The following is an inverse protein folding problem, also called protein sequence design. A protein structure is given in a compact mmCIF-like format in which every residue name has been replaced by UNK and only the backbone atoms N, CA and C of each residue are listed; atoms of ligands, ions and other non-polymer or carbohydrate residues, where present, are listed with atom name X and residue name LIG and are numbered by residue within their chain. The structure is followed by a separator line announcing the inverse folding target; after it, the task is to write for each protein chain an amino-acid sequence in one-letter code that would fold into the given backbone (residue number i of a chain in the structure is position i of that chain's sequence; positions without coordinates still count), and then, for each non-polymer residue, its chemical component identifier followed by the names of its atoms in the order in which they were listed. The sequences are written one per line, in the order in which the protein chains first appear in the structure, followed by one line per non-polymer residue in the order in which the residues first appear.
data_IF_066473853123
#
_entry.id   IF_066473853123
#
_cell.length_a   1.000
_cell.length_b   1.000
_cell.length_c   1.000
_cell.angle_alpha   90.00
_cell.angle_beta   90.00
_cell.angle_gamma   90.00
#
_symmetry.space_group_name_H-M   'P 1'
#
loop_
_entity.id
_entity.type
_entity.pdbx_description
1 polymer ?
#
# COMPACT_ATOMS: atom_id res chain seq x y z
N UNK A 1 54.29 3.84 -46.33
CA UNK A 1 54.95 3.03 -46.53
C UNK A 1 55.31 1.92 -45.37
N UNK A 2 55.17 0.48 -45.46
CA UNK A 2 56.06 -0.37 -44.46
C UNK A 2 55.26 -0.52 -43.09
N UNK A 3 54.27 -1.82 -43.51
CA UNK A 3 54.20 -3.17 -42.57
C UNK A 3 56.13 -3.90 -42.53
N UNK A 4 56.28 -4.83 -41.96
CA UNK A 4 54.53 -5.55 -40.66
C UNK A 4 56.19 -5.68 -39.75
N UNK A 5 55.18 -6.73 -38.50
CA UNK A 5 55.72 -8.07 -38.67
C UNK A 5 54.84 -8.95 -37.56
N UNK A 6 54.49 -10.15 -37.81
CA UNK A 6 53.72 -10.92 -37.18
C UNK A 6 54.07 -11.55 -35.45
N UNK A 7 53.60 -11.88 -34.94
CA UNK A 7 53.42 -13.69 -34.23
C UNK A 7 52.17 -13.90 -33.92
N UNK A 8 51.65 -14.52 -34.91
CA UNK A 8 50.35 -15.94 -34.38
C UNK A 8 51.00 -17.10 -32.82
N UNK A 9 50.16 -16.88 -31.64
CA UNK A 9 49.98 -18.31 -30.84
C UNK A 9 48.99 -18.82 -30.46
N UNK A 10 49.27 -20.40 -31.12
CA UNK A 10 48.38 -20.84 -31.10
C UNK A 10 46.96 -21.30 -29.62
N UNK A 11 45.96 -21.75 -30.24
CA UNK A 11 45.16 -22.46 -29.23
C UNK A 11 45.60 -23.34 -28.07
N UNK A 12 44.86 -23.28 -26.97
CA UNK A 12 44.96 -24.44 -26.12
C UNK A 12 43.46 -24.43 -26.07
N UNK A 13 43.07 -25.30 -26.72
CA UNK A 13 41.88 -26.58 -26.48
C UNK A 13 41.89 -27.04 -25.17
N UNK A 14 40.82 -27.14 -24.48
CA UNK A 14 40.13 -28.15 -23.39
C UNK A 14 38.98 -28.06 -23.87
N UNK A 15 38.37 -29.13 -23.83
CA UNK A 15 36.93 -29.87 -24.09
C UNK A 15 36.47 -30.41 -22.58
N UNK A 16 35.39 -30.51 -22.30
CA UNK A 16 34.60 -31.31 -21.96
C UNK A 16 34.19 -30.79 -20.31
N UNK A 17 32.97 -30.05 -20.26
CA UNK A 17 31.67 -31.45 -19.95
C UNK A 17 30.64 -30.97 -19.90
N UNK A 18 29.33 -31.55 -20.74
CA UNK A 18 28.37 -31.00 -20.86
C UNK A 18 27.03 -31.53 -19.56
N UNK A 19 26.08 -30.72 -20.46
CA UNK A 19 24.68 -31.46 -19.15
C UNK A 19 23.98 -31.09 -18.06
N UNK A 20 23.80 -30.06 -17.46
CA UNK A 20 22.21 -29.95 -16.68
C UNK A 20 21.63 -28.37 -16.57
N UNK A 21 21.28 -27.93 -17.90
CA UNK A 21 20.03 -27.37 -17.61
C UNK A 21 19.21 -27.47 -17.19
N UNK A 22 19.06 -28.40 -15.45
CA UNK A 22 17.73 -28.08 -15.17
C UNK A 22 16.77 -26.94 -14.78
N UNK A 23 15.57 -26.70 -15.81
CA UNK A 23 14.54 -26.70 -15.38
C UNK A 23 14.12 -25.60 -14.98
N UNK A 24 13.87 -24.11 -15.24
CA UNK A 24 13.12 -22.99 -14.97
C UNK A 24 11.97 -23.35 -14.59
N UNK A 25 11.43 -22.97 -13.40
CA UNK A 25 10.05 -22.16 -13.55
C UNK A 25 8.73 -23.11 -12.47
N UNK A 26 9.07 -23.68 -10.98
CA UNK A 26 8.11 -23.98 -10.32
C UNK A 26 7.77 -23.34 -9.06
N UNK A 27 8.41 -22.54 -8.79
CA UNK A 27 8.15 -21.19 -7.68
C UNK A 27 7.33 -20.29 -7.39
N UNK A 28 6.71 -19.80 -8.14
CA UNK A 28 5.76 -19.00 -7.99
C UNK A 28 4.29 -18.73 -7.66
N UNK A 29 3.85 -20.27 -7.51
CA UNK A 29 2.65 -20.33 -7.64
C UNK A 29 1.89 -21.10 -6.04
N UNK A 30 3.07 -20.50 -4.68
CA UNK A 30 1.98 -20.46 -3.40
C UNK A 30 1.44 -19.05 -3.17
N UNK A 31 -0.10 -19.21 -3.31
CA UNK A 31 -1.03 -17.96 -3.19
C UNK A 31 -0.36 -18.17 -1.41
N UNK A 32 0.03 -17.21 -1.27
CA UNK A 32 0.59 -16.27 -0.20
C UNK A 32 -0.72 -15.89 0.63
N UNK A 33 -0.84 -17.11 1.67
CA UNK A 33 -2.58 -16.91 2.29
C UNK A 33 -2.10 -15.96 3.15
N UNK A 34 -2.20 -14.25 3.34
CA UNK A 34 -1.74 -13.50 3.95
C UNK A 34 -2.91 -13.65 4.93
N UNK A 35 -3.00 -14.26 5.78
CA UNK A 35 -3.63 -14.26 7.08
C UNK A 35 -3.79 -12.65 7.92
N UNK A 36 -4.62 -11.72 7.55
CA UNK A 36 -4.96 -10.95 8.13
C UNK A 36 -4.54 -11.11 9.77
N UNK A 37 -3.47 -10.73 10.17
CA UNK A 37 -3.45 -10.41 11.67
C UNK A 37 -4.31 -9.40 12.32
N UNK A 38 -5.34 -9.55 13.05
CA UNK A 38 -6.12 -9.21 13.23
C UNK A 38 -5.13 -7.54 14.43
N UNK A 39 -5.31 -6.72 13.72
CA UNK A 39 -4.54 -5.75 14.26
C UNK A 39 -5.34 -5.22 15.61
N UNK A 40 -4.26 -5.95 16.67
CA UNK A 40 -4.25 -5.66 17.99
C UNK A 40 -5.38 -5.50 19.04
N UNK A 41 -5.35 -6.58 20.04
CA UNK A 41 -6.61 -6.22 21.15
C UNK A 41 -6.36 -4.71 21.99
N UNK A 42 -7.18 -3.75 20.91
CA UNK A 42 -7.75 -2.60 21.65
C UNK A 42 -6.46 -1.22 21.67
N UNK A 43 -7.10 -0.28 21.86
CA UNK A 43 -6.04 0.23 22.18
C UNK A 43 -5.27 0.25 23.72
N UNK A 44 -4.17 0.88 23.78
CA UNK A 44 -3.39 0.86 25.06
C UNK A 44 -3.42 2.31 25.93
N UNK A 45 -4.41 2.04 26.64
CA UNK A 45 -5.08 3.18 27.76
C UNK A 45 -3.78 4.16 28.53
N UNK A 46 -2.91 3.62 28.53
CA UNK A 46 -1.55 4.22 29.47
C UNK A 46 -0.88 5.06 28.47
N UNK A 47 -0.13 4.23 27.30
CA UNK A 47 -0.13 4.97 26.16
C UNK A 47 -1.16 6.27 25.84
N UNK A 48 -2.31 6.08 25.67
CA UNK A 48 -3.45 7.61 25.22
C UNK A 48 -3.46 8.30 26.19
N UNK A 49 -3.52 7.95 27.61
CA UNK A 49 -3.27 8.96 28.71
C UNK A 49 -1.89 9.96 28.78
N UNK A 50 -0.95 9.05 28.58
CA UNK A 50 0.61 10.02 28.64
C UNK A 50 0.48 10.55 27.45
N UNK A 51 -0.04 10.47 26.47
CA UNK A 51 -0.03 11.63 25.34
C UNK A 51 -1.06 12.73 25.41
N UNK A 52 -2.10 12.59 26.59
CA UNK A 52 -2.92 13.60 26.69
C UNK A 52 -4.38 13.20 25.70
N UNK A 53 -4.46 12.29 25.35
CA UNK A 53 -5.78 11.46 24.67
C UNK A 53 -6.29 11.38 25.35
N UNK A 54 -8.07 11.50 25.53
CA UNK A 54 -8.55 11.21 26.04
C UNK A 54 -9.13 9.64 25.98
N UNK A 55 -9.05 8.57 26.74
CA UNK A 55 -9.58 7.24 26.64
C UNK A 55 -10.68 6.90 25.58
N UNK A 56 -11.49 7.89 26.31
CA UNK A 56 -12.67 7.11 25.20
C UNK A 56 -13.08 7.13 24.17
N UNK A 57 -11.59 7.96 23.35
CA UNK A 57 -11.43 7.71 21.77
C UNK A 57 -11.36 6.24 21.59
N UNK A 58 -10.93 5.91 22.47
CA UNK A 58 -10.76 4.34 21.97
C UNK A 58 -11.99 3.68 21.95
N UNK A 59 -12.72 4.05 22.84
CA UNK A 59 -14.10 3.37 22.45
C UNK A 59 -14.93 3.34 21.28
N UNK A 60 -14.48 4.80 20.40
CA UNK A 60 -15.38 5.14 18.88
C UNK A 60 -14.56 4.25 18.22
N UNK A 61 -13.02 4.18 18.16
CA UNK A 61 -12.15 3.38 17.05
C UNK A 61 -11.90 2.08 17.27
N UNK A 62 -12.32 1.36 18.47
CA UNK A 62 -11.83 -0.20 18.52
C UNK A 62 -12.45 -1.01 17.34
N UNK A 63 -13.18 -0.77 16.81
CA UNK A 63 -14.12 -1.59 16.21
C UNK A 63 -13.73 -1.28 14.64
N UNK A 64 -13.87 -0.15 14.14
CA UNK A 64 -13.87 0.02 12.85
C UNK A 64 -12.82 1.65 12.81
N UNK A 65 -11.94 1.65 11.64
CA UNK A 65 -11.20 3.41 11.02
C UNK A 65 -12.59 3.92 10.80
N UNK A 66 -13.02 5.48 11.23
CA UNK A 66 -13.90 6.17 10.54
C UNK A 66 -13.96 7.51 10.54
N UNK A 67 -14.21 8.61 10.22
CA UNK A 67 -14.49 9.46 10.41
C UNK A 67 -15.06 10.26 11.66
N UNK A 68 -14.55 11.06 12.32
CA UNK A 68 -15.47 11.98 14.07
C UNK A 68 -16.48 12.57 13.00
N UNK A 69 -17.66 12.28 14.10
CA UNK A 69 -18.66 13.21 13.97
C UNK A 69 -17.91 14.87 14.05
N UNK A 70 -19.19 15.42 12.70
CA UNK A 70 -18.41 16.90 12.42
C UNK A 70 -18.56 17.12 11.21
N UNK A 71 -18.05 18.20 10.86
CA UNK A 71 -17.49 18.66 9.63
C UNK A 71 -16.55 18.56 9.53
N UNK A 72 -16.02 17.82 8.48
CA UNK A 72 -14.38 17.95 8.02
C UNK A 72 -14.11 17.99 6.59
N UNK A 73 -12.87 18.21 6.15
CA UNK A 73 -12.12 18.31 4.89
C UNK A 73 -11.72 17.31 4.45
N UNK A 74 -12.52 16.63 3.14
CA UNK A 74 -12.00 15.27 2.75
C UNK A 74 -11.99 15.52 1.06
N UNK A 75 -11.38 14.35 0.75
CA UNK A 75 -11.17 14.57 -0.37
C UNK A 75 -12.31 13.42 -1.30
N UNK A 76 -13.28 14.13 -2.21
CA UNK A 76 -14.36 13.66 -2.58
C UNK A 76 -13.59 12.79 -4.02
N UNK A 77 -14.58 11.43 -3.66
CA UNK A 77 -14.03 10.53 -5.64
C UNK A 77 -15.69 10.23 -5.24
N UNK A 78 -16.59 10.35 -7.08
CA UNK A 78 -17.47 9.89 -7.39
C UNK A 78 -17.02 9.09 -8.45
N UNK A 79 -17.64 7.71 -8.32
CA UNK A 79 -17.64 6.50 -9.35
C UNK A 79 -15.98 6.39 -9.76
N UNK A 80 -14.80 6.64 -8.70
CA UNK A 80 -13.09 6.86 -9.28
C UNK A 80 -12.82 7.81 -9.44
N UNK A 81 -14.11 8.92 -9.86
CA UNK A 81 -13.23 10.32 -10.76
C UNK A 81 -12.99 11.34 -9.13
N UNK A 82 -11.99 12.03 -9.26
CA UNK A 82 -11.57 12.67 -7.78
C UNK A 82 -12.46 14.43 -8.19
N UNK A 83 -13.29 14.85 -7.16
CA UNK A 83 -13.61 16.28 -7.39
C UNK A 83 -13.09 17.50 -6.43
N UNK A 84 -12.17 16.87 -5.69
CA UNK A 84 -11.12 17.93 -4.96
C UNK A 84 -11.67 17.76 -3.45
N UNK A 85 -11.40 18.50 -2.68
CA UNK A 85 -11.64 19.06 -1.35
C UNK A 85 -12.86 19.25 -0.84
N UNK A 86 -13.63 19.11 -0.21
CA UNK A 86 -15.19 19.71 -0.17
C UNK A 86 -15.11 19.10 1.72
N UNK A 87 -16.20 20.27 2.34
CA UNK A 87 -16.79 19.89 3.43
C UNK A 87 -17.80 18.70 3.71
N UNK A 88 -17.26 18.23 4.83
CA UNK A 88 -18.45 16.22 4.58
C UNK A 88 -18.44 16.54 6.12
N UNK A 89 -20.03 16.48 6.45
CA UNK A 89 -20.76 16.03 7.55
C UNK A 89 -20.99 14.59 7.92
N UNK A 90 -20.08 14.12 9.36
CA UNK A 90 -20.25 12.69 9.31
C UNK A 90 -21.29 12.80 10.81
N UNK A 91 -22.11 11.33 10.53
CA UNK A 91 -22.95 11.25 12.18
C UNK A 91 -21.41 10.59 13.26
N UNK A 92 -22.44 10.40 14.66
CA UNK A 92 -21.71 9.44 15.55
C UNK A 92 -21.86 8.55 14.97
N UNK A 93 -21.58 7.67 14.19
CA UNK A 93 -21.12 6.50 14.00
C UNK A 93 -20.04 6.38 12.68
N UNK A 94 -19.83 7.80 11.98
CA UNK A 94 -18.95 8.29 11.28
C UNK A 94 -19.33 7.89 9.69
N UNK A 95 -20.47 7.89 9.66
CA UNK A 95 -21.10 7.67 8.12
C UNK A 95 -21.61 8.92 7.53
N UNK A 96 -21.08 9.50 6.23
CA UNK A 96 -21.09 10.28 5.32
C UNK A 96 -22.93 10.85 5.36
N UNK A 97 -23.42 12.30 6.23
CA UNK A 97 -24.33 12.75 5.98
C UNK A 97 -24.43 13.29 4.68
N UNK A 98 -24.91 12.59 3.71
CA UNK A 98 -25.56 13.27 2.44
C UNK A 98 -26.43 14.21 2.44
N UNK A 99 -26.06 15.67 2.88
CA UNK A 99 -26.60 17.06 2.64
C UNK A 99 -27.22 17.21 0.84
N UNK A 100 -28.74 17.50 0.47
CA UNK A 100 -28.74 17.91 -0.79
C UNK A 100 -27.72 19.02 -1.02
N UNK A 101 -26.77 20.01 -0.70
CA UNK A 101 -26.00 20.75 -1.17
C UNK A 101 -24.69 20.12 -1.48
N UNK A 102 -24.59 18.97 -1.88
CA UNK A 102 -23.18 18.27 -2.02
C UNK A 102 -22.74 18.32 -3.48
N UNK A 103 -23.93 18.66 -4.45
CA UNK A 103 -23.58 18.63 -5.99
C UNK A 103 -22.76 19.78 -6.51
N UNK A 104 -22.79 20.85 -5.79
CA UNK A 104 -22.31 22.50 -6.44
C UNK A 104 -21.05 22.30 -6.85
N UNK A 105 -20.09 21.23 -7.36
CA UNK A 105 -18.86 21.98 -8.28
C UNK A 105 -18.81 21.52 -9.77
N UNK A 106 -19.58 22.22 -10.10
CA UNK A 106 -19.79 22.14 -12.02
C UNK A 106 -18.40 23.48 -12.53
N UNK A 107 -17.91 22.97 -13.37
CA UNK A 107 -16.62 23.49 -13.70
C UNK A 107 -15.31 22.33 -13.97
#
# INVERSE_FOLDING_TARGET
MSNPSSQSIAAYFWPCRPTLIIGFATLWSLPVLVSALELGEGFDLASLTAHGIDPKVSDYFRNAARFREGVQVVGLRVNGNPLGLVDARFDHEGRLCFTPGYWRKRG
#
